data_IF_209436243346
#
_entry.id   IF_209436243346
#
_cell.length_a   1.000
_cell.length_b   1.000
_cell.length_c   1.000
_cell.angle_alpha   90.00
_cell.angle_beta   90.00
_cell.angle_gamma   90.00
#
_symmetry.space_group_name_H-M   'P 1'
#
loop_
_entity.id
_entity.type
_entity.pdbx_description
1 polymer ?
#
# COMPACT_ATOMS: atom_id res chain seq x y z
N UNK A 1 -11.51 -5.83 -16.09
CA UNK A 1 -10.62 -4.64 -16.09
C UNK A 1 -10.29 -4.73 -17.61
N UNK A 2 -9.53 -3.79 -18.35
CA UNK A 2 -9.83 -3.89 -19.65
C UNK A 2 -7.48 -4.26 -19.91
N UNK A 3 -7.41 -3.82 -18.72
CA UNK A 3 -5.51 -4.07 -18.58
C UNK A 3 -5.67 -5.36 -19.03
N UNK A 4 -3.70 -5.91 -19.44
CA UNK A 4 -3.19 -7.08 -19.74
C UNK A 4 -3.03 -7.31 -18.30
N UNK A 5 -2.91 -8.60 -17.98
CA UNK A 5 -2.54 -8.90 -16.52
C UNK A 5 -0.93 -9.45 -16.93
N UNK A 6 -0.55 -8.65 -16.07
CA UNK A 6 1.02 -8.19 -15.62
C UNK A 6 1.44 -9.06 -15.10
N UNK A 7 0.33 -9.68 -13.82
CA UNK A 7 1.01 -10.67 -12.66
C UNK A 7 2.15 -11.60 -12.82
N UNK A 8 1.08 -12.88 -13.95
CA UNK A 8 2.24 -14.14 -13.91
C UNK A 8 3.80 -13.64 -14.74
N UNK A 9 3.63 -12.92 -15.81
CA UNK A 9 4.83 -12.79 -16.39
C UNK A 9 5.48 -11.94 -15.64
N UNK A 10 5.39 -11.07 -15.24
CA UNK A 10 6.31 -10.53 -14.21
C UNK A 10 7.10 -11.15 -12.69
N UNK A 11 6.06 -12.31 -12.64
CA UNK A 11 6.50 -13.28 -11.69
C UNK A 11 7.13 -14.38 -12.06
N UNK A 12 7.49 -14.44 -13.38
CA UNK A 12 8.21 -15.60 -13.73
C UNK A 12 9.23 -15.17 -14.01
N UNK A 13 9.57 -13.90 -14.57
CA UNK A 13 10.74 -12.72 -14.96
C UNK A 13 11.75 -13.01 -13.90
N UNK A 14 10.72 -12.31 -12.00
CA UNK A 14 11.54 -12.45 -10.88
C UNK A 14 12.08 -13.52 -10.41
N UNK A 15 11.71 -14.56 -10.69
CA UNK A 15 11.92 -15.99 -10.37
C UNK A 15 12.85 -15.87 -10.43
N UNK A 16 13.08 -16.23 -12.33
CA UNK A 16 13.89 -16.48 -13.19
C UNK A 16 15.67 -15.87 -12.42
N UNK A 17 15.13 -14.68 -11.69
CA UNK A 17 16.38 -13.89 -11.32
C UNK A 17 17.25 -14.63 -9.81
N UNK A 18 16.54 -15.67 -9.40
CA UNK A 18 16.88 -16.50 -8.05
C UNK A 18 16.83 -14.75 -6.74
N UNK A 19 16.75 -13.91 -6.65
CA UNK A 19 16.57 -13.17 -6.00
C UNK A 19 15.43 -13.10 -5.42
N UNK A 20 15.62 -12.02 -4.04
CA UNK A 20 14.90 -11.99 -3.27
C UNK A 20 13.48 -10.92 -3.95
N UNK A 21 12.26 -10.99 -4.31
CA UNK A 21 11.20 -9.93 -4.88
C UNK A 21 10.05 -9.49 -4.12
N UNK A 22 9.38 -8.67 -4.11
CA UNK A 22 8.50 -7.97 -4.32
C UNK A 22 7.49 -7.74 -5.04
N UNK A 23 5.99 -7.96 -5.09
CA UNK A 23 5.31 -7.52 -5.86
C UNK A 23 4.04 -7.22 -5.48
N UNK A 24 3.59 -5.79 -5.19
CA UNK A 24 2.81 -5.05 -4.75
C UNK A 24 1.50 -4.89 -5.69
N UNK A 25 0.43 -5.01 -5.41
CA UNK A 25 -0.91 -4.77 -5.93
C UNK A 25 -2.17 -4.25 -4.70
N UNK A 26 -2.96 -3.76 -5.39
CA UNK A 26 -4.82 -3.33 -4.89
C UNK A 26 -5.21 -4.65 -4.87
N UNK A 27 -6.26 -4.48 -3.50
CA UNK A 27 -7.20 -5.31 -2.96
C UNK A 27 -8.03 -6.28 -4.53
N UNK A 28 -8.27 -5.83 -5.28
CA UNK A 28 -8.71 -6.33 -6.82
C UNK A 28 -7.83 -7.60 -7.31
N UNK A 29 -6.58 -7.51 -7.00
CA UNK A 29 -5.75 -8.03 -7.61
C UNK A 29 -5.26 -9.51 -6.43
N UNK A 30 -5.73 -9.27 -5.53
CA UNK A 30 -5.28 -10.05 -4.51
C UNK A 30 -5.51 -12.10 -4.83
N UNK A 31 -6.38 -12.21 -5.71
CA UNK A 31 -6.49 -13.90 -6.20
C UNK A 31 -5.52 -14.22 -7.28
N UNK A 32 -4.30 -13.02 -7.87
CA UNK A 32 -3.64 -13.14 -9.09
C UNK A 32 -2.41 -13.25 -7.96
N UNK A 33 -2.44 -12.77 -6.86
CA UNK A 33 -0.80 -12.88 -5.81
C UNK A 33 -1.31 -14.45 -4.69
N UNK A 34 0.15 -14.82 -4.97
CA UNK A 34 0.64 -16.22 -4.39
C UNK A 34 0.95 -15.55 -2.87
N UNK A 35 0.33 -16.13 -2.01
CA UNK A 35 0.30 -15.94 -0.38
C UNK A 35 0.07 -14.65 -0.26
N UNK A 36 -0.53 -13.53 -0.80
CA UNK A 36 0.07 -12.04 -0.49
C UNK A 36 -0.44 -11.73 1.32
N UNK A 37 0.50 -11.20 1.85
CA UNK A 37 0.13 -10.06 2.85
C UNK A 37 0.15 -8.81 2.36
N UNK A 38 -1.13 -8.28 3.34
CA UNK A 38 -2.15 -7.28 3.30
C UNK A 38 -1.41 -6.18 4.18
N UNK A 39 -1.01 -5.12 4.11
CA UNK A 39 -0.80 -3.75 4.99
C UNK A 39 -2.23 -2.96 4.35
N UNK A 40 -1.84 -1.71 5.60
CA UNK A 40 -3.40 -0.97 5.83
C UNK A 40 -2.71 0.08 6.53
N UNK A 41 -2.79 1.79 5.89
CA UNK A 41 -1.87 2.57 6.78
C UNK A 41 -1.97 3.00 8.04
N UNK A 42 -3.72 2.58 8.41
CA UNK A 42 -4.52 2.62 10.17
C UNK A 42 -3.66 1.81 10.55
N UNK A 43 -2.66 0.94 10.33
CA UNK A 43 -1.75 -0.01 11.14
C UNK A 43 -0.81 0.63 11.60
N UNK A 44 -0.11 1.45 10.78
CA UNK A 44 1.00 2.22 10.36
C UNK A 44 0.80 3.93 11.21
N UNK A 45 -0.55 4.12 11.54
CA UNK A 45 -1.04 5.15 12.17
C UNK A 45 -1.31 6.19 11.28
N UNK A 46 -1.22 5.92 9.62
CA UNK A 46 -1.50 6.84 8.77
C UNK A 46 -2.92 7.58 8.50
N UNK A 47 -2.74 8.70 7.95
CA UNK A 47 -4.68 9.27 8.00
C UNK A 47 -5.42 8.26 6.75
N UNK A 48 -4.55 7.74 5.79
CA UNK A 48 -4.75 7.06 4.58
C UNK A 48 -5.60 5.39 5.40
N UNK A 49 -6.53 5.07 4.55
CA UNK A 49 -7.18 3.70 4.33
C UNK A 49 -7.11 3.01 3.10
N UNK A 50 -5.33 3.21 2.67
CA UNK A 50 -4.64 2.01 1.78
C UNK A 50 -4.39 0.71 1.70
N UNK A 51 -5.40 -0.56 1.78
CA UNK A 51 -4.91 -1.90 1.75
C UNK A 51 -4.23 -2.21 0.54
N UNK A 52 -3.47 -2.65 0.77
CA UNK A 52 -2.18 -2.92 -0.42
C UNK A 52 -2.23 -4.46 -0.01
N UNK A 53 -1.52 -5.48 -1.06
CA UNK A 53 -1.20 -6.56 -1.03
C UNK A 53 0.17 -6.91 -1.62
N UNK A 54 0.65 -7.42 -0.76
CA UNK A 54 2.16 -7.95 -1.27
C UNK A 54 2.83 -9.24 -1.52
N UNK A 55 2.62 -9.96 -2.54
CA UNK A 55 3.41 -10.95 -2.86
C UNK A 55 5.28 -11.16 -2.72
N UNK A 56 5.43 -12.30 -1.87
CA UNK A 56 6.92 -12.21 -1.80
C UNK A 56 7.81 -13.88 -1.65
N UNK A 57 8.59 -13.45 -2.56
CA UNK A 57 9.62 -15.12 -2.14
C UNK A 57 10.69 -15.41 -0.62
N UNK A 58 10.04 -13.72 0.15
CA UNK A 58 10.20 -14.29 1.55
C UNK A 58 9.53 -14.29 2.39
N UNK A 59 9.32 -14.35 3.87
CA UNK A 59 7.98 -14.63 4.71
C UNK A 59 8.41 -13.17 5.07
N UNK A 60 7.06 -12.28 5.19
CA UNK A 60 6.59 -10.94 5.49
C UNK A 60 5.66 -10.87 6.75
N UNK A 61 6.79 -10.79 7.96
CA UNK A 61 5.49 -11.00 9.28
C UNK A 61 4.82 -9.76 9.40
N UNK A 62 3.44 -10.07 10.23
CA UNK A 62 2.54 -9.15 10.30
C UNK A 62 1.63 -8.51 11.58
N UNK A 63 2.93 -9.53 12.41
CA UNK A 63 2.67 -9.29 14.01
C UNK A 63 2.58 -7.96 14.36
N UNK A 64 1.28 -7.70 15.06
CA UNK A 64 0.92 -5.89 15.51
C UNK A 64 0.27 -5.39 14.28
N UNK A 65 0.24 -5.71 12.95
CA UNK A 65 -0.23 -4.83 11.93
C UNK A 65 -1.95 -5.12 11.38
N UNK A 66 -2.45 -5.37 12.58
CA UNK A 66 -3.63 -5.15 12.28
C UNK A 66 -4.26 -3.72 12.19
N UNK A 67 -5.67 -3.85 11.17
CA UNK A 67 -6.20 -2.64 11.11
C UNK A 67 -6.72 -1.64 11.86
N UNK A 68 -6.49 -0.37 12.24
CA UNK A 68 -6.58 0.50 13.65
C UNK A 68 -7.55 1.30 12.92
N UNK A 69 -8.46 1.02 12.52
CA UNK A 69 -9.87 1.71 11.88
C UNK A 69 -10.38 2.33 12.72
N UNK A 70 -10.97 1.98 13.45
CA UNK A 70 -11.83 2.38 14.88
C UNK A 70 -11.19 3.54 15.36
N UNK A 71 -9.73 3.21 15.89
CA UNK A 71 -8.47 3.97 16.74
C UNK A 71 -8.09 5.22 15.23
N UNK A 72 -8.24 5.13 14.02
CA UNK A 72 -7.66 6.70 13.51
C UNK A 72 -8.21 7.52 13.17
N UNK A 73 -9.57 7.67 12.84
CA UNK A 73 -10.70 8.55 13.26
C UNK A 73 -10.95 8.65 11.86
N UNK A 74 -11.27 9.96 11.31
CA UNK A 74 -11.81 9.76 9.49
C UNK A 74 -10.46 9.60 8.67
N UNK A 75 -10.57 8.84 7.86
CA UNK A 75 -9.31 8.41 7.19
C UNK A 75 -9.41 9.73 5.76
N UNK A 76 -8.52 9.89 4.90
CA UNK A 76 -8.34 10.69 4.23
C UNK A 76 -8.00 9.60 2.77
N UNK A 77 -9.50 10.02 1.66
CA UNK A 77 -8.88 9.30 0.22
C UNK A 77 -7.63 10.24 -0.31
N UNK A 78 -7.13 9.53 -0.66
CA UNK A 78 -5.96 9.87 -1.66
C UNK A 78 -5.98 8.92 -3.37
N UNK A 79 -6.95 9.73 -4.02
CA UNK A 79 -7.40 8.78 -5.15
C UNK A 79 -8.13 10.17 -6.47
N UNK A 80 -8.13 9.47 -7.84
CA UNK A 80 -8.65 10.36 -8.55
C UNK A 80 -7.74 11.51 -9.25
N UNK A 81 -8.44 12.06 -10.24
CA UNK A 81 -7.97 12.88 -10.78
C UNK A 81 -7.92 14.43 -9.86
N UNK A 82 -6.96 15.41 -9.75
CA UNK A 82 -6.61 16.27 -9.08
C UNK A 82 -7.88 16.31 -7.92
N UNK A 83 -7.55 17.62 -6.86
CA UNK A 83 -8.75 17.81 -5.86
C UNK A 83 -10.03 18.27 -6.60
N UNK A 84 -11.24 17.89 -6.91
CA UNK A 84 -11.81 18.38 -6.90
C UNK A 84 -12.83 18.35 -6.11
N UNK A 85 -12.90 19.31 -5.45
CA UNK A 85 -14.04 19.63 -3.98
C UNK A 85 -15.46 19.02 -4.05
N UNK A 86 -15.47 17.59 -4.11
CA UNK A 86 -16.99 16.92 -3.42
C UNK A 86 -16.43 16.16 -2.35
N UNK A 87 -16.42 16.65 -0.68
CA UNK A 87 -17.14 15.35 0.04
C UNK A 87 -18.25 14.57 -0.17
N UNK A 88 -17.76 13.33 -0.41
CA UNK A 88 -18.96 12.36 -0.88
C UNK A 88 -19.50 11.99 0.52
N UNK A 89 -20.39 12.29 0.75
CA UNK A 89 -21.47 12.13 1.65
C UNK A 89 -22.15 10.38 1.37
N UNK A 90 -22.01 9.44 1.75
CA UNK A 90 -23.06 8.39 0.88
C UNK A 90 -24.71 8.78 1.36
N UNK A 91 -25.28 8.19 0.70
CA UNK A 91 -26.80 8.35 0.79
C UNK A 91 -27.40 7.99 2.11
N UNK A 92 -26.90 7.21 2.85
CA UNK A 92 -27.06 6.74 4.33
C UNK A 92 -26.25 7.52 5.44
N UNK A 93 -25.87 8.87 5.36
CA UNK A 93 -25.23 9.77 6.19
C UNK A 93 -23.89 9.47 6.65
N UNK A 94 -23.42 7.93 6.54
CA UNK A 94 -22.17 7.67 6.92
C UNK A 94 -21.11 8.41 6.16
N UNK A 95 -20.39 9.00 6.45
CA UNK A 95 -18.51 9.13 5.71
C UNK A 95 -17.61 8.02 5.89
N UNK A 96 -17.30 7.15 5.17
CA UNK A 96 -16.01 6.08 4.91
C UNK A 96 -14.84 7.00 4.74
N UNK A 97 -14.71 8.71 5.28
CA UNK A 97 -13.25 9.43 5.09
C UNK A 97 -13.72 10.37 3.82
N UNK A 98 -12.33 11.47 4.33
CA UNK A 98 -12.71 12.43 3.33
C UNK A 98 -11.96 12.47 2.52
N UNK A 99 -11.93 12.72 1.41
CA UNK A 99 -11.00 13.02 0.19
C UNK A 99 -9.65 14.44 0.50
N UNK A 100 -8.59 13.87 -0.05
CA UNK A 100 -7.76 15.21 0.05
C UNK A 100 -8.25 16.11 -0.90
N UNK A 101 -8.31 17.60 -0.52
CA UNK A 101 -8.41 18.60 -1.56
C UNK A 101 -7.66 19.60 -1.46
N UNK A 102 -6.16 19.42 -1.08
CA UNK A 102 -4.98 19.62 -1.62
C UNK A 102 -3.72 18.61 -1.97
N UNK A 103 -2.65 19.36 -2.84
CA UNK A 103 -1.92 18.54 -2.39
C UNK A 103 -0.94 17.79 -1.45
N UNK A 104 -0.78 18.82 -0.63
CA UNK A 104 -0.53 18.97 0.67
C UNK A 104 -0.96 18.02 1.53
N UNK A 105 -2.64 17.99 1.93
CA UNK A 105 -2.99 17.10 2.42
C UNK A 105 -3.22 15.25 2.05
N UNK A 106 -2.69 15.54 0.56
CA UNK A 106 -2.55 14.19 0.26
C UNK A 106 -0.62 13.80 0.32
N UNK A 107 -0.24 14.45 0.44
CA UNK A 107 1.07 14.29 0.71
C UNK A 107 1.67 13.95 2.16
N UNK A 108 0.56 15.16 3.34
CA UNK A 108 0.86 14.66 4.76
C UNK A 108 0.18 12.88 4.69
N UNK A 109 -1.00 13.01 4.37
CA UNK A 109 -1.82 11.51 4.25
C UNK A 109 -0.76 9.97 3.76
N UNK A 110 0.03 10.32 3.22
CA UNK A 110 0.34 9.16 2.52
C UNK A 110 1.84 9.63 2.82
N UNK A 111 2.72 10.42 3.73
CA UNK A 111 3.76 10.84 4.12
C UNK A 111 4.52 10.67 2.64
N UNK A 112 4.55 11.20 1.84
CA UNK A 112 5.42 11.69 0.81
C UNK A 112 5.13 13.37 -0.09
N UNK A 113 5.73 14.37 1.05
CA UNK A 113 6.51 15.25 0.79
C UNK A 113 6.92 15.98 -0.77
N UNK A 114 7.58 15.03 -1.15
CA UNK A 114 8.14 15.10 -2.39
C UNK A 114 7.46 14.61 -3.68
N UNK A 115 6.33 13.68 -3.50
CA UNK A 115 5.52 13.41 -4.13
C UNK A 115 4.60 14.55 -5.17
N UNK A 116 3.97 14.77 -6.51
CA UNK A 116 3.03 15.24 -6.98
C UNK A 116 1.62 14.47 -6.86
N UNK A 117 0.36 14.61 -7.45
CA UNK A 117 -0.70 14.29 -7.05
C UNK A 117 -1.20 12.87 -7.56
N UNK A 118 -0.17 12.94 -9.29
CA UNK A 118 -0.09 11.58 -9.57
C UNK A 118 0.20 10.24 -8.82
N UNK A 119 1.74 10.56 -7.75
CA UNK A 119 2.57 9.84 -7.29
C UNK A 119 2.35 9.42 -6.14
N UNK A 120 0.97 10.57 -5.27
CA UNK A 120 0.51 10.38 -4.50
C UNK A 120 -0.85 9.19 -4.30
N UNK A 121 -1.42 9.64 -5.36
CA UNK A 121 -2.52 8.25 -5.76
C UNK A 121 -2.40 6.98 -6.20
N UNK A 122 -0.99 7.05 -6.68
CA UNK A 122 -0.46 5.58 -7.55
C UNK A 122 0.21 5.06 -6.36
N UNK A 123 1.02 5.46 -5.73
CA UNK A 123 2.54 4.62 -5.14
C UNK A 123 2.03 3.96 -3.52
N UNK A 124 2.39 3.35 -2.57
CA UNK A 124 1.81 3.35 -1.24
C UNK A 124 2.88 3.86 -0.89
N UNK A 125 2.18 4.73 0.58
CA UNK A 125 2.86 4.66 1.90
C UNK A 125 4.50 4.11 1.91
N UNK A 126 5.61 5.48 2.04
CA UNK A 126 7.31 5.15 2.45
C UNK A 126 6.69 3.94 3.75
N UNK A 127 6.12 4.23 4.91
CA UNK A 127 6.08 3.47 6.15
C UNK A 127 5.70 1.65 5.53
N UNK A 128 5.21 1.30 4.29
CA UNK A 128 4.86 0.15 4.04
C UNK A 128 6.20 -0.60 3.70
N UNK A 129 6.99 -0.01 2.78
CA UNK A 129 8.48 -0.41 2.16
C UNK A 129 9.50 -0.43 3.38
N UNK A 130 9.13 0.40 4.31
CA UNK A 130 10.13 0.82 5.25
C UNK A 130 10.40 -0.33 6.15
N UNK A 131 8.85 -1.05 6.27
CA UNK A 131 8.60 -2.24 7.04
C UNK A 131 8.91 -3.13 6.41
N UNK A 132 8.66 -3.38 5.47
CA UNK A 132 8.95 -4.99 4.85
C UNK A 132 10.87 -4.99 4.46
N UNK A 133 11.24 -3.74 3.89
CA UNK A 133 12.50 -3.39 4.02
C UNK A 133 13.68 -3.73 4.83
N UNK A 134 13.04 -3.66 6.06
CA UNK A 134 13.51 -3.98 7.39
C UNK A 134 13.63 -5.29 7.44
N UNK A 135 13.00 -6.01 7.18
CA UNK A 135 13.18 -7.57 7.67
C UNK A 135 13.88 -8.32 6.37
N UNK A 136 13.58 -7.28 5.11
CA UNK A 136 14.44 -8.30 4.05
C UNK A 136 15.73 -7.91 4.19
N UNK A 137 16.37 -6.84 5.05
CA UNK A 137 17.81 -6.44 5.08
C UNK A 137 18.15 -7.33 6.37
N UNK A 138 17.40 -7.69 7.27
CA UNK A 138 17.77 -8.26 8.23
C UNK A 138 18.05 -9.76 7.79
N UNK A 139 17.17 -10.41 6.77
CA UNK A 139 17.03 -11.84 6.78
C UNK A 139 18.18 -12.07 5.65
N UNK A 140 19.00 -11.14 4.80
CA UNK A 140 20.05 -10.99 4.16
C UNK A 140 21.24 -10.90 4.54
N UNK A 141 21.23 -10.30 5.83
CA UNK A 141 22.41 -9.92 6.96
C UNK A 141 22.85 -11.17 7.15
N UNK A 142 21.76 -12.13 7.65
CA UNK A 142 21.71 -13.03 8.51
C UNK A 142 22.28 -14.30 7.81
N UNK A 143 21.73 -14.22 6.15
CA UNK A 143 22.46 -15.33 5.25
C UNK A 143 24.09 -14.92 4.95
N UNK A 144 24.30 -13.92 4.88
CA UNK A 144 25.73 -13.44 4.79
C UNK A 144 27.00 -14.10 5.92
N UNK A 145 25.91 -14.04 6.79
CA UNK A 145 26.86 -14.70 8.20
C UNK A 145 26.83 -16.33 8.69
N UNK A 146 26.29 -16.89 7.32
CA UNK A 146 26.15 -18.35 7.76
C UNK A 146 26.73 -18.97 6.59
#
# INVERSE_FOLDING_TARGET
SKHVDLIPPTRDLLNYTGLPYLIENVEGAKLALINPTRLCGSAFGLKVRRHRYFEANFPITTVGLACRHAAQGTPIGVYGDHPELSAHRRPSGTSRGVRATTLEEAQDAMEMPWADWHGCTQAVPPAYTEYIGRQLRSRLALQDAS
#
